data_IF_643116695572
#
_entry.id   IF_643116695572
#
_cell.length_a   1.000
_cell.length_b   1.000
_cell.length_c   1.000
_cell.angle_alpha   90.00
_cell.angle_beta   90.00
_cell.angle_gamma   90.00
#
_symmetry.space_group_name_H-M   'P 1'
#
loop_
_entity.id
_entity.type
_entity.pdbx_description
1 polymer ?
#
# COMPACT_ATOMS: atom_id res chain seq x y z
N UNK A 1 5.70 -18.52 2.95
CA UNK A 1 5.63 -17.36 3.01
C UNK A 1 6.87 -16.71 2.83
N UNK A 2 6.16 -15.02 2.22
CA UNK A 2 7.72 -14.20 2.01
C UNK A 2 7.65 -13.37 3.40
N UNK A 3 8.28 -13.06 4.05
CA UNK A 3 9.22 -12.14 5.23
C UNK A 3 9.60 -10.97 4.46
N UNK A 4 9.29 -9.69 5.84
CA UNK A 4 9.84 -8.61 5.45
C UNK A 4 10.30 -8.02 6.53
N UNK A 5 11.20 -6.92 7.29
CA UNK A 5 11.53 -6.88 8.47
C UNK A 5 10.38 -5.83 8.90
N UNK A 6 10.33 -5.47 10.14
CA UNK A 6 9.16 -4.69 11.27
C UNK A 6 9.75 -3.49 11.46
N UNK A 7 10.30 -2.23 11.75
CA UNK A 7 10.99 -1.95 12.31
C UNK A 7 9.69 -1.77 13.88
N UNK A 8 10.80 -1.64 14.81
CA UNK A 8 10.32 -1.35 16.32
C UNK A 8 10.51 0.17 16.57
N UNK A 9 9.71 1.17 16.61
CA UNK A 9 9.87 1.79 17.29
C UNK A 9 8.98 2.31 18.62
N UNK A 10 9.40 2.43 19.83
CA UNK A 10 9.53 2.21 20.99
C UNK A 10 9.66 3.04 21.95
N UNK A 11 9.76 4.03 21.96
CA UNK A 11 9.75 5.09 23.41
C UNK A 11 9.00 6.30 23.16
N UNK A 12 7.78 6.52 23.60
CA UNK A 12 7.15 7.92 23.82
C UNK A 12 8.01 8.46 25.11
N UNK A 13 8.85 8.21 26.00
CA UNK A 13 9.32 8.44 27.29
C UNK A 13 10.35 9.63 27.42
N UNK A 14 10.79 10.54 26.16
CA UNK A 14 12.12 11.48 26.35
C UNK A 14 12.01 12.43 25.22
N UNK A 15 10.86 12.76 24.39
CA UNK A 15 11.31 13.79 23.53
C UNK A 15 10.07 13.86 22.63
N UNK A 16 8.95 14.03 23.08
CA UNK A 16 7.61 14.02 22.76
C UNK A 16 7.43 15.47 21.44
N UNK A 17 7.83 15.94 21.41
CA UNK A 17 8.41 16.74 20.19
C UNK A 17 8.94 16.49 18.54
N UNK A 18 9.46 15.71 18.38
CA UNK A 18 10.28 15.67 17.68
C UNK A 18 10.22 13.75 16.92
N UNK A 19 9.38 13.20 17.09
CA UNK A 19 8.95 11.96 16.86
C UNK A 19 8.37 12.24 14.71
N UNK A 20 9.65 12.15 14.11
CA UNK A 20 9.33 11.62 12.77
C UNK A 20 8.71 10.49 12.75
N UNK A 21 7.97 10.13 12.90
CA UNK A 21 7.45 8.54 12.75
C UNK A 21 7.44 7.83 11.12
N UNK A 22 8.33 6.76 11.41
CA UNK A 22 8.34 6.21 9.51
C UNK A 22 6.96 4.99 10.20
N UNK A 23 6.06 4.84 9.60
CA UNK A 23 4.81 4.45 9.11
C UNK A 23 5.38 3.00 9.64
N UNK A 24 4.87 1.56 10.51
CA UNK A 24 5.03 0.80 9.84
C UNK A 24 3.82 -0.84 9.76
N UNK A 25 3.87 -1.67 9.28
CA UNK A 25 4.31 -2.00 8.46
C UNK A 25 4.62 -1.77 7.00
N UNK A 26 5.96 -1.19 5.95
CA UNK A 26 6.03 -0.95 4.87
C UNK A 26 6.51 -1.90 4.04
N UNK A 27 5.89 -2.15 2.73
CA UNK A 27 6.13 -2.68 1.67
C UNK A 27 6.22 -2.14 0.52
N UNK A 28 7.53 -2.57 0.05
CA UNK A 28 8.04 -2.18 -1.44
C UNK A 28 7.01 -2.63 -2.60
N UNK A 29 6.50 -1.72 -2.97
CA UNK A 29 5.41 -2.22 -4.50
C UNK A 29 5.70 -1.59 -5.83
N UNK A 30 5.48 -2.30 -6.65
CA UNK A 30 5.52 -1.40 -8.16
C UNK A 30 3.78 -1.07 -8.20
N UNK A 31 3.73 0.37 -9.16
CA UNK A 31 2.54 0.53 -9.94
C UNK A 31 2.81 0.65 -11.12
N UNK A 32 1.93 0.25 -11.68
CA UNK A 32 2.47 0.22 -13.34
C UNK A 32 0.88 1.09 -13.86
N UNK A 33 0.78 1.42 -14.69
CA UNK A 33 -0.11 2.36 -15.67
C UNK A 33 0.77 2.50 -16.93
N UNK A 34 -0.30 2.47 -18.32
CA UNK A 34 0.31 3.00 -19.82
C UNK A 34 1.72 3.03 -19.81
N UNK A 35 1.97 1.85 -19.92
CA UNK A 35 3.66 1.34 -20.14
C UNK A 35 4.61 1.97 -19.08
N UNK A 36 4.33 2.83 -17.98
CA UNK A 36 5.29 3.35 -17.11
C UNK A 36 4.84 2.63 -15.44
N UNK A 37 5.90 2.40 -15.16
CA UNK A 37 6.15 2.03 -13.83
C UNK A 37 6.65 2.51 -12.77
N UNK A 38 6.09 3.15 -11.49
CA UNK A 38 6.96 3.59 -10.48
C UNK A 38 7.56 2.23 -9.02
N UNK A 39 8.52 2.45 -8.85
CA UNK A 39 8.21 1.89 -7.22
C UNK A 39 8.15 2.71 -6.01
N UNK A 40 7.26 2.34 -4.96
CA UNK A 40 6.42 3.14 -4.01
C UNK A 40 6.58 2.09 -3.02
N UNK A 41 7.44 2.96 -1.37
CA UNK A 41 7.16 2.66 -0.19
C UNK A 41 5.87 2.47 0.51
N UNK A 42 5.35 1.85 0.54
CA UNK A 42 3.59 1.54 0.85
C UNK A 42 3.12 1.31 2.28
N UNK A 43 2.60 1.47 3.48
CA UNK A 43 2.26 1.20 4.33
C UNK A 43 0.89 -0.03 4.04
N UNK A 44 0.83 -0.46 5.25
CA UNK A 44 0.21 -1.65 5.05
C UNK A 44 -1.02 -1.44 6.23
N UNK A 45 -1.86 -1.10 5.86
CA UNK A 45 -3.00 -0.64 7.07
C UNK A 45 -4.66 -1.56 6.63
N UNK A 46 -4.44 -2.27 8.28
CA UNK A 46 -5.45 -3.09 8.17
C UNK A 46 -7.17 -2.10 8.54
N UNK A 47 -6.57 -0.68 9.06
CA UNK A 47 -7.93 0.20 9.23
C UNK A 47 -7.98 0.86 8.05
N UNK A 48 -7.47 0.90 6.86
CA UNK A 48 -7.51 1.27 5.88
C UNK A 48 -8.43 0.93 4.69
N UNK A 49 -9.84 1.50 4.47
CA UNK A 49 -10.77 0.48 3.45
C UNK A 49 -9.85 0.13 2.01
N UNK A 50 -9.10 0.96 1.87
CA UNK A 50 -8.82 1.56 0.22
C UNK A 50 -6.91 1.54 0.66
N UNK A 51 -7.18 1.20 -0.96
CA UNK A 51 -5.44 2.06 -1.29
C UNK A 51 -5.27 2.76 -1.67
N UNK A 52 -4.72 3.29 -1.68
CA UNK A 52 -4.08 5.39 -1.31
C UNK A 52 -3.30 5.62 -1.89
N UNK A 53 -2.85 6.76 -2.36
CA UNK A 53 -1.50 7.37 -3.09
C UNK A 53 -1.55 8.53 -2.72
N UNK A 54 -0.57 9.17 -2.71
CA UNK A 54 -0.33 10.89 -2.95
C UNK A 54 -0.53 10.98 -4.17
N UNK A 55 -1.14 12.01 -4.75
CA UNK A 55 -1.16 12.80 -6.04
C UNK A 55 -0.18 12.63 -7.20
N UNK A 56 1.20 13.20 -6.31
CA UNK A 56 2.28 13.36 -6.77
C UNK A 56 2.66 11.93 -7.45
N UNK A 57 2.34 10.95 -7.35
CA UNK A 57 2.66 9.65 -7.81
C UNK A 57 1.98 9.78 -9.30
N UNK A 58 0.49 9.78 -9.74
CA UNK A 58 0.06 9.85 -10.29
C UNK A 58 0.57 10.60 -12.05
N UNK A 59 1.65 11.65 -11.58
CA UNK A 59 2.28 12.34 -12.89
C UNK A 59 3.64 11.57 -12.92
N UNK A 60 4.06 10.83 -11.97
CA UNK A 60 4.92 9.22 -12.48
C UNK A 60 4.54 8.36 -13.20
N UNK A 61 3.07 7.93 -13.36
CA UNK A 61 2.61 7.17 -13.62
C UNK A 61 1.86 7.37 -15.13
N UNK A 62 2.34 9.19 -15.68
CA UNK A 62 1.96 9.56 -16.58
C UNK A 62 0.45 9.55 -16.72
N UNK A 63 -0.27 9.47 -15.54
CA UNK A 63 -1.73 10.63 -15.66
C UNK A 63 -1.32 12.18 -15.59
N UNK A 64 -2.19 12.49 -16.11
CA UNK A 64 -1.74 13.92 -16.79
C UNK A 64 -2.93 14.27 -15.47
N UNK A 65 -4.21 14.10 -15.47
CA UNK A 65 -5.20 14.45 -14.94
C UNK A 65 -5.88 13.53 -14.22
N UNK A 66 -5.10 13.19 -12.56
CA UNK A 66 -6.09 12.13 -12.04
C UNK A 66 -7.45 12.36 -11.19
N UNK A 67 -8.46 13.43 -11.27
CA UNK A 67 -9.36 13.89 -11.36
C UNK A 67 -10.00 13.54 -12.22
N UNK A 68 -9.82 13.22 -13.70
CA UNK A 68 -10.08 12.96 -14.52
C UNK A 68 -10.82 11.72 -14.78
N UNK A 69 -11.46 11.26 -13.07
CA UNK A 69 -12.21 10.10 -13.41
C UNK A 69 -13.89 9.76 -12.93
N UNK A 70 -14.76 9.15 -12.94
CA UNK A 70 -15.91 9.30 -12.59
C UNK A 70 -15.89 8.64 -11.04
N UNK A 71 -15.10 8.06 -10.65
CA UNK A 71 -14.84 6.74 -9.79
C UNK A 71 -14.09 8.08 -8.06
N UNK A 72 -14.93 9.37 -8.02
CA UNK A 72 -14.24 9.80 -6.64
C UNK A 72 -14.91 9.26 -5.10
N UNK A 73 -14.17 9.15 -4.26
CA UNK A 73 -14.72 9.22 -3.16
C UNK A 73 -14.29 10.03 -2.17
N UNK A 74 -15.63 10.34 -1.24
CA UNK A 74 -14.76 11.39 0.48
C UNK A 74 -14.63 9.99 0.96
N UNK A 75 -13.03 10.01 1.41
CA UNK A 75 -12.91 9.27 2.54
C UNK A 75 -12.71 10.37 4.20
N UNK A 76 -13.63 9.15 5.18
CA UNK A 76 -12.72 9.41 6.55
C UNK A 76 -11.77 9.01 7.22
N UNK A 77 -11.16 9.75 7.86
CA UNK A 77 -10.23 9.03 8.78
C UNK A 77 -9.55 10.36 9.20
N UNK A 78 -8.00 10.19 10.38
CA UNK A 78 -7.40 10.75 10.98
C UNK A 78 -6.66 12.02 10.35
N UNK A 79 -7.11 12.64 10.02
CA UNK A 79 -6.76 13.74 9.40
C UNK A 79 -7.41 14.52 8.62
N UNK A 80 -7.67 16.15 8.55
CA UNK A 80 -8.07 17.34 7.97
C UNK A 80 -9.58 17.72 7.69
N UNK A 81 -10.01 18.58 7.34
CA UNK A 81 -11.28 19.24 6.84
C UNK A 81 -11.92 17.86 5.74
N UNK A 82 -12.78 17.53 6.08
CA UNK A 82 -13.87 16.68 5.19
C UNK A 82 -13.85 17.04 3.81
N UNK A 83 -13.78 17.94 3.30
CA UNK A 83 -13.54 18.74 2.10
C UNK A 83 -13.00 18.72 0.98
N UNK A 84 -11.66 18.30 1.37
CA UNK A 84 -10.11 18.19 1.23
C UNK A 84 -9.61 16.56 1.31
N UNK A 85 -10.56 15.79 1.58
CA UNK A 85 -10.61 14.09 1.62
C UNK A 85 -11.76 13.75 0.57
N UNK A 86 -10.67 13.61 -0.74
CA UNK A 86 -11.47 13.11 -1.64
C UNK A 86 -10.23 12.11 -2.45
N UNK A 87 -10.30 10.78 -2.69
CA UNK A 87 -9.93 9.84 -3.89
C UNK A 87 -10.35 9.95 -4.77
N UNK A 88 -9.39 9.84 -5.57
CA UNK A 88 -10.31 9.82 -7.63
C UNK A 88 -9.70 8.25 -7.47
N UNK A 89 -10.18 7.33 -8.36
CA UNK A 89 -9.76 6.01 -8.67
C UNK A 89 -9.60 6.12 -9.50
N UNK A 90 -8.44 5.46 -10.22
CA UNK A 90 -8.32 4.90 -10.95
C UNK A 90 -7.27 3.41 -11.32
N UNK A 91 -8.06 2.15 -12.31
CA UNK A 91 -7.46 1.11 -12.31
C UNK A 91 -6.12 1.04 -13.02
N UNK A 92 -5.25 -0.06 -12.17
CA UNK A 92 -3.80 0.26 -12.37
C UNK A 92 -3.43 -1.38 -12.40
N UNK A 93 -1.95 -1.76 -12.39
CA UNK A 93 -1.66 -3.31 -12.22
C UNK A 93 -0.39 -2.70 -10.95
N UNK A 94 -0.94 -3.73 -10.26
CA UNK A 94 0.36 -3.40 -8.70
C UNK A 94 0.77 -4.86 -8.37
N UNK A 95 2.24 -4.27 -8.71
CA UNK A 95 3.06 -5.75 -8.33
C UNK A 95 3.84 -5.52 -7.28
N UNK A 96 3.42 -6.96 -6.23
CA UNK A 96 3.91 -6.92 -5.16
C UNK A 96 5.20 -8.05 -5.03
N UNK A 97 6.33 -7.40 -5.01
CA UNK A 97 7.53 -8.53 -4.60
C UNK A 97 7.85 -9.39 -3.57
N UNK A 98 8.08 -10.97 -4.28
CA UNK A 98 7.90 -12.21 -3.11
C UNK A 98 8.78 -11.91 -2.23
N UNK A 99 10.10 -11.11 -2.54
CA UNK A 99 11.00 -11.03 -1.07
C UNK A 99 11.72 -9.50 -1.57
N UNK A 100 12.58 -9.39 -0.89
CA UNK A 100 13.42 -7.94 -0.73
C UNK A 100 14.43 -7.22 -1.69
N UNK A 101 14.28 -8.50 -2.18
CA UNK A 101 15.68 -8.93 -3.55
C UNK A 101 14.09 -8.04 -5.03
N UNK A 102 13.98 -6.52 -4.74
CA UNK A 102 13.51 -6.59 -6.32
C UNK A 102 14.05 -6.88 -7.66
N UNK A 103 13.23 -7.67 -8.24
CA UNK A 103 13.21 -8.37 -9.47
C UNK A 103 12.41 -8.61 -10.46
N UNK A 104 12.70 -7.68 -11.58
CA UNK A 104 11.59 -7.49 -12.62
C UNK A 104 10.67 -9.25 -13.07
N UNK A 105 11.06 -10.77 -12.42
CA UNK A 105 10.30 -11.68 -12.27
C UNK A 105 10.00 -11.92 -11.05
N UNK A 106 10.12 -11.67 -10.05
CA UNK A 106 9.45 -12.02 -8.67
C UNK A 106 8.74 -11.04 -8.25
N UNK A 107 7.61 -11.10 -8.95
CA UNK A 107 6.46 -10.57 -8.47
C UNK A 107 5.04 -11.21 -8.40
N UNK A 108 4.23 -10.82 -7.56
CA UNK A 108 2.55 -11.22 -8.19
C UNK A 108 2.03 -9.93 -8.67
N UNK A 109 1.00 -10.17 -9.97
CA UNK A 109 0.50 -9.32 -10.84
C UNK A 109 -0.90 -8.93 -10.19
N UNK A 110 -1.62 -7.89 -10.07
CA UNK A 110 -2.76 -8.04 -9.04
C UNK A 110 -3.32 -6.53 -9.88
N UNK A 111 -4.57 -6.77 -10.91
CA UNK A 111 -5.16 -5.49 -11.10
C UNK A 111 -6.25 -5.28 -10.35
N UNK A 112 -6.13 -3.86 -10.05
CA UNK A 112 -6.74 -3.45 -8.93
C UNK A 112 -6.80 -1.65 -8.95
N UNK A 113 -8.03 -1.30 -8.76
CA UNK A 113 -7.81 0.22 -8.10
C UNK A 113 -7.46 0.72 -7.57
N UNK A 114 -7.10 2.13 -7.06
CA UNK A 114 -6.02 3.09 -6.22
C UNK A 114 -6.89 4.02 -6.23
N UNK A 115 -6.79 5.01 -5.13
CA UNK A 115 -7.11 6.07 -5.04
C UNK A 115 -6.05 6.69 -4.77
N UNK A 116 -5.94 8.48 -5.88
CA UNK A 116 -5.12 8.93 -5.85
C UNK A 116 -5.46 10.32 -4.79
N UNK A 117 -4.81 10.70 -3.78
CA UNK A 117 -5.92 11.37 -2.85
C UNK A 117 -5.20 12.87 -2.56
N UNK A 118 -6.66 14.39 -3.04
CA UNK A 118 -6.26 15.41 -3.46
C UNK A 118 -5.81 15.81 -2.47
N UNK A 119 -5.30 15.52 -0.81
CA UNK A 119 -4.48 15.81 -0.14
C UNK A 119 -3.45 15.11 -0.01
N UNK A 120 -2.16 15.31 0.27
CA UNK A 120 -0.93 14.35 0.67
C UNK A 120 -1.00 14.08 2.22
N UNK A 121 -0.98 12.84 2.41
CA UNK A 121 -0.47 12.11 3.81
C UNK A 121 0.75 11.78 4.17
N UNK A 122 1.20 11.54 5.43
CA UNK A 122 2.58 11.24 5.47
C UNK A 122 3.46 10.31 5.31
N UNK A 123 2.90 9.58 4.24
CA UNK A 123 3.37 8.42 3.55
C UNK A 123 2.86 8.20 2.03
N UNK A 124 4.08 7.72 1.34
CA UNK A 124 3.99 7.73 -0.11
C UNK A 124 2.69 7.23 -0.14
N UNK A 125 1.83 5.87 0.07
CA UNK A 125 0.88 5.18 -0.32
C UNK A 125 0.14 4.19 1.28
N UNK A 126 -0.88 3.76 1.07
CA UNK A 126 -1.38 2.77 2.09
C UNK A 126 -2.30 1.75 0.99
N UNK A 127 -1.37 0.98 1.75
CA UNK A 127 -1.98 -0.43 1.10
C UNK A 127 -3.02 -1.27 2.24
N UNK A 128 -4.53 -0.66 1.54
CA UNK A 128 -5.53 -1.18 2.55
C UNK A 128 -6.74 -2.39 2.44
N UNK A 129 -7.56 -2.53 2.38
CA UNK A 129 -8.67 -3.77 2.42
C UNK A 129 -8.72 -4.18 1.24
N UNK A 130 -9.56 -3.41 0.62
CA UNK A 130 -9.72 -3.46 -1.23
C UNK A 130 -8.29 -3.11 -2.08
N UNK A 131 -8.38 -4.12 -2.94
CA UNK A 131 -7.16 -4.25 -3.65
C UNK A 131 -5.68 -4.61 -3.45
N UNK A 132 -5.84 -5.20 -1.67
CA UNK A 132 -4.16 -5.71 -1.57
C UNK A 132 -4.83 -6.42 -0.03
N UNK A 133 -5.12 -6.32 0.54
CA UNK A 133 -5.73 -7.42 1.64
C UNK A 133 -6.47 -8.38 1.50
N UNK A 134 -7.59 -8.38 0.59
CA UNK A 134 -8.31 -9.08 0.17
C UNK A 134 -7.95 -10.20 -0.94
N UNK A 135 -6.79 -9.86 -1.31
CA UNK A 135 -5.23 -10.76 -2.15
C UNK A 135 -4.35 -11.47 -1.27
N UNK A 136 -4.12 -11.12 -0.80
CA UNK A 136 -2.92 -11.40 0.46
C UNK A 136 -3.38 -11.51 2.14
N UNK A 137 -2.77 -12.88 2.63
CA UNK A 137 -2.98 -12.68 4.00
C UNK A 137 -1.74 -12.22 4.47
N UNK A 138 -1.95 -11.20 5.77
CA UNK A 138 -0.85 -10.40 6.16
C UNK A 138 -0.57 -11.30 7.37
N UNK A 139 0.24 -11.25 8.33
CA UNK A 139 0.46 -11.52 9.56
C UNK A 139 2.09 -10.80 10.64
N UNK A 140 2.02 -9.98 10.85
CA UNK A 140 2.60 -9.74 11.50
C UNK A 140 3.74 -10.30 12.96
N UNK A 141 5.11 -10.16 13.20
CA UNK A 141 5.48 -10.92 14.42
C UNK A 141 6.27 -9.71 14.55
N UNK A 142 5.44 -8.94 16.04
CA UNK A 142 6.14 -7.49 16.31
C UNK A 142 7.37 -8.11 16.86
N UNK A 143 7.31 -8.71 18.11
CA UNK A 143 8.27 -9.37 18.97
C UNK A 143 9.44 -9.52 18.02
N UNK A 144 9.64 -10.35 17.41
CA UNK A 144 10.17 -10.58 16.33
C UNK A 144 11.20 -9.83 14.83
N UNK A 145 9.98 -8.68 15.07
CA UNK A 145 10.23 -7.70 14.20
C UNK A 145 10.38 -7.98 12.62
N UNK A 146 9.70 -8.66 12.24
CA UNK A 146 8.87 -8.77 11.09
C UNK A 146 7.61 -9.09 10.38
N UNK A 147 6.95 -9.25 9.59
CA UNK A 147 5.64 -9.60 8.75
C UNK A 147 5.79 -10.73 7.20
N UNK A 148 4.89 -11.47 7.17
CA UNK A 148 4.45 -12.10 6.92
C UNK A 148 3.56 -12.03 5.16
N UNK A 149 4.00 -11.74 3.99
CA UNK A 149 2.45 -12.23 3.11
C UNK A 149 2.74 -13.01 2.26
N UNK A 150 1.39 -13.59 1.78
CA UNK A 150 1.41 -14.88 1.03
C UNK A 150 -0.06 -14.40 0.42
N UNK A 151 -0.16 -14.90 -1.23
CA UNK A 151 -1.36 -14.56 -1.86
C UNK A 151 -2.58 -15.59 -1.35
N UNK A 152 -3.68 -15.30 -0.92
CA UNK A 152 -4.75 -16.07 -0.90
C UNK A 152 -5.21 -17.55 -1.42
N UNK A 153 -4.78 -16.92 -2.68
CA UNK A 153 -5.07 -18.23 -4.14
C UNK A 153 -4.09 -19.31 -3.92
N UNK A 154 -2.73 -18.95 -3.64
CA UNK A 154 -1.96 -19.99 -3.54
C UNK A 154 -1.75 -20.77 -2.37
N UNK A 155 -2.82 -20.63 -1.26
CA UNK A 155 -3.01 -21.69 0.01
C UNK A 155 -4.06 -22.65 -0.43
N UNK A 156 -5.30 -22.21 -1.65
CA UNK A 156 -6.19 -22.99 -1.62
C UNK A 156 -5.32 -24.48 -2.91
N UNK A 157 -4.34 -23.88 -3.75
CA UNK A 157 -3.70 -24.95 -4.65
C UNK A 157 -2.83 -26.61 -3.44
N UNK A 158 -2.35 -25.69 -2.88
CA UNK A 158 -1.68 -26.61 -1.72
C UNK A 158 -2.57 -27.66 -0.65
N UNK A 159 -3.98 -27.24 -0.63
CA UNK A 159 -5.01 -28.06 0.41
C UNK A 159 -5.56 -28.91 -0.58
N UNK A 160 -5.51 -28.87 -1.82
CA UNK A 160 -5.59 -29.64 -2.94
C UNK A 160 -5.29 -30.89 -3.10
N UNK A 161 -4.07 -30.80 -2.89
CA UNK A 161 -2.70 -31.59 -3.22
C UNK A 161 -2.17 -32.38 -1.97
N UNK A 162 -3.09 -32.26 -0.97
CA UNK A 162 -2.64 -33.57 0.17
C UNK A 162 -3.95 -34.32 0.19
#
# INVERSE_FOLDING_TARGET
>A
MARFPYGYHFNPHRCAELVKCKFYPILKIGLFYNAKSILVESYIDTGSQWCLFNNNISKHLGIVDYRATKEEIDISGAGGKHQDNIAYFHDVLLKVYKNKKINSKNYWEIKTKIGFLKKEIGCAGILGMYGFLDKFTFKSNISKGYFEISRVYDKKERMVRK
#
